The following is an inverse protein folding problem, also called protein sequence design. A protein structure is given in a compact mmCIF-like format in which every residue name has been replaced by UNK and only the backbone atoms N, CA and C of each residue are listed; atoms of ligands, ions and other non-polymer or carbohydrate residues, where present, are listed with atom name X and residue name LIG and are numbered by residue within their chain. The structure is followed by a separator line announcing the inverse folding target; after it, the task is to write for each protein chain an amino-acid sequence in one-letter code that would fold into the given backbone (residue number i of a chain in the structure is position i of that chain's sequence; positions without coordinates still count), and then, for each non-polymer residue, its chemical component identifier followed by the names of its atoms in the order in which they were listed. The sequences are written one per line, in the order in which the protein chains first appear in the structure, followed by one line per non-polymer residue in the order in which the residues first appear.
data_IF_678261403193
#
_entry.id   IF_678261403193
#
_cell.length_a   1.000
_cell.length_b   1.000
_cell.length_c   1.000
_cell.angle_alpha   90.00
_cell.angle_beta   90.00
_cell.angle_gamma   90.00
#
_symmetry.space_group_name_H-M   'P 1'
#
loop_
_entity.id
_entity.type
_entity.pdbx_description
1 polymer ?
#
# COMPACT_ATOMS: atom_id res chain seq x y z
N UNK A 1 -7.08 -6.33 29.33
CA UNK A 1 -5.25 -7.31 29.31
C UNK A 1 -6.15 -7.69 28.08
N UNK A 2 -5.21 -6.84 26.76
CA UNK A 2 -5.36 -7.30 25.18
C UNK A 2 -4.80 -8.18 24.85
N UNK A 3 -6.27 -9.22 24.73
CA UNK A 3 -5.17 -10.51 23.81
C UNK A 3 -4.40 -10.11 22.80
N UNK A 4 -3.54 -10.55 22.91
CA UNK A 4 -2.43 -10.54 21.23
C UNK A 4 -2.72 -11.08 20.41
N UNK A 5 -3.65 -11.30 19.49
CA UNK A 5 -3.84 -11.63 18.44
C UNK A 5 -2.89 -11.79 17.31
N UNK A 6 -2.28 -13.43 17.57
CA UNK A 6 -0.82 -13.34 16.38
C UNK A 6 -1.36 -13.60 15.26
N UNK A 7 -0.85 -12.33 14.29
CA UNK A 7 -1.26 -11.79 13.38
C UNK A 7 -0.39 -12.56 12.20
N UNK A 8 -0.19 -12.68 11.54
CA UNK A 8 0.13 -13.07 10.08
C UNK A 8 0.75 -12.40 8.79
N UNK A 9 1.87 -12.40 8.16
CA UNK A 9 2.14 -11.49 7.00
C UNK A 9 3.10 -12.20 5.98
N UNK A 10 2.74 -12.18 4.64
CA UNK A 10 3.39 -11.97 3.98
C UNK A 10 4.49 -11.38 3.15
N UNK A 11 5.86 -11.52 3.53
CA UNK A 11 6.85 -10.52 3.17
C UNK A 11 7.56 -11.38 1.69
N UNK A 12 7.81 -10.38 0.43
CA UNK A 12 8.45 -10.66 -0.89
C UNK A 12 9.28 -9.81 -1.07
N UNK A 13 10.35 -10.29 -2.09
CA UNK A 13 11.02 -9.22 -2.89
C UNK A 13 11.93 -10.41 -4.09
N UNK A 14 11.15 -9.40 -5.75
CA UNK A 14 11.60 -10.20 -6.38
C UNK A 14 11.09 -11.52 -6.46
N UNK A 15 11.92 -12.58 -6.57
CA UNK A 15 10.97 -14.43 -6.47
C UNK A 15 11.02 -14.56 -5.45
N UNK A 16 11.24 -13.84 -3.94
CA UNK A 16 11.59 -15.07 -3.20
C UNK A 16 10.16 -14.07 -2.06
N UNK A 17 9.17 -14.92 -1.72
CA UNK A 17 8.32 -15.15 -0.39
C UNK A 17 7.90 -15.78 0.71
N UNK A 18 7.85 -15.08 1.67
CA UNK A 18 8.01 -15.86 2.71
C UNK A 18 6.47 -15.24 3.34
N UNK A 19 6.23 -16.19 4.21
CA UNK A 19 4.92 -16.34 5.47
C UNK A 19 5.56 -16.29 7.03
N UNK A 20 5.25 -15.08 7.56
CA UNK A 20 5.98 -14.25 8.98
C UNK A 20 4.52 -14.46 9.63
N UNK A 21 5.10 -14.85 11.10
CA UNK A 21 4.24 -13.89 12.20
C UNK A 21 4.93 -13.31 12.84
N UNK A 22 3.92 -12.15 13.73
CA UNK A 22 4.48 -11.26 14.67
C UNK A 22 5.32 -11.28 15.54
N UNK A 23 5.70 -12.23 16.14
CA UNK A 23 7.23 -13.18 16.48
C UNK A 23 8.36 -12.99 15.87
N UNK A 24 8.31 -13.43 14.29
CA UNK A 24 9.18 -13.40 14.11
C UNK A 24 9.46 -12.40 12.74
N UNK A 25 8.82 -11.25 13.19
CA UNK A 25 9.08 -9.93 12.37
C UNK A 25 10.13 -8.50 12.93
N UNK A 26 11.08 -9.69 12.73
CA UNK A 26 12.05 -8.87 13.68
C UNK A 26 13.11 -8.61 12.04
N UNK A 27 13.60 -7.24 12.26
CA UNK A 27 14.95 -6.46 11.26
C UNK A 27 15.95 -7.39 10.89
N UNK A 28 16.52 -7.84 11.78
CA UNK A 28 18.27 -8.65 11.95
C UNK A 28 17.66 -10.27 10.90
N UNK A 29 16.13 -10.37 11.32
CA UNK A 29 15.57 -12.37 10.22
C UNK A 29 15.85 -11.94 8.86
N UNK A 30 14.28 -10.46 8.66
CA UNK A 30 14.29 -10.47 7.96
C UNK A 30 15.52 -9.75 6.73
N UNK A 31 16.20 -9.18 6.62
CA UNK A 31 17.75 -8.32 6.34
C UNK A 31 18.48 -9.83 6.13
N UNK A 32 18.43 -10.54 6.68
CA UNK A 32 19.29 -12.03 6.35
C UNK A 32 18.82 -12.65 5.01
N UNK A 33 17.37 -12.98 5.10
CA UNK A 33 16.39 -13.91 4.68
C UNK A 33 16.92 -12.98 3.25
N UNK A 34 16.26 -12.03 3.01
CA UNK A 34 16.23 -10.88 1.86
C UNK A 34 17.39 -10.43 1.22
N UNK A 35 18.53 -10.42 1.45
CA UNK A 35 19.47 -10.02 1.90
C UNK A 35 20.12 -8.06 1.45
N UNK A 36 19.27 -8.11 1.99
CA UNK A 36 19.16 -6.38 2.57
C UNK A 36 19.71 -5.49 3.46
N UNK A 37 21.06 -4.90 3.80
CA UNK A 37 21.15 -4.34 5.19
C UNK A 37 20.09 -3.36 5.77
N UNK A 38 20.29 -4.43 6.90
CA UNK A 38 19.14 -3.73 8.47
C UNK A 38 19.07 -2.58 7.91
N UNK A 39 19.95 -1.36 8.17
CA UNK A 39 20.13 0.50 7.69
C UNK A 39 19.52 0.61 6.54
N UNK A 40 18.17 1.36 6.34
CA UNK A 40 17.56 0.90 5.13
C UNK A 40 16.40 0.03 5.14
N UNK A 41 16.56 -0.72 5.50
CA UNK A 41 15.12 -2.12 5.63
C UNK A 41 14.13 -1.44 5.95
N UNK A 42 12.93 -1.40 5.04
CA UNK A 42 11.17 -0.46 4.98
C UNK A 42 10.53 -2.09 4.16
N UNK A 43 9.03 -1.64 5.01
CA UNK A 43 7.93 -2.77 4.51
C UNK A 43 7.22 -1.89 3.75
N UNK A 44 7.04 -1.70 2.29
CA UNK A 44 5.44 -1.41 1.84
C UNK A 44 4.42 -2.35 1.49
N UNK A 45 3.07 -1.89 2.37
CA UNK A 45 1.95 -2.47 1.59
C UNK A 45 1.23 -2.86 0.48
N UNK A 46 1.46 -3.71 -0.24
CA UNK A 46 1.24 -3.79 -1.83
C UNK A 46 -0.22 -3.54 -2.35
N UNK A 47 -1.52 -2.67 -1.18
CA UNK A 47 -2.72 -2.61 -1.53
C UNK A 47 -2.55 -0.93 -1.09
N UNK A 48 -1.91 -0.46 -0.21
CA UNK A 48 -2.58 0.65 0.84
C UNK A 48 -1.11 1.38 0.56
N UNK A 49 0.29 1.04 -0.10
CA UNK A 49 1.56 1.16 -0.48
C UNK A 49 1.97 2.51 0.66
N UNK A 50 1.31 2.22 1.86
CA UNK A 50 2.12 2.36 3.16
C UNK A 50 3.28 1.95 3.38
N UNK A 51 3.98 2.82 3.93
CA UNK A 51 5.90 2.36 4.11
C UNK A 51 5.70 2.22 5.49
N UNK A 52 6.34 1.02 5.93
CA UNK A 52 6.77 0.82 7.84
C UNK A 52 8.37 0.70 7.46
N UNK A 53 8.70 1.30 8.62
CA UNK A 53 10.17 1.59 9.45
C UNK A 53 10.00 0.51 10.33
N UNK A 54 11.11 -0.32 11.25
CA UNK A 54 11.30 -0.29 12.00
C UNK A 54 11.87 0.12 13.11
N UNK A 55 10.98 -0.13 14.04
CA UNK A 55 11.70 0.97 15.45
C UNK A 55 12.28 -0.31 16.72
N UNK A 56 13.78 0.55 16.74
CA UNK A 56 14.23 -0.68 17.98
C UNK A 56 14.67 -2.27 17.02
N UNK A 57 14.52 -2.24 15.82
CA UNK A 57 14.86 -3.78 15.17
C UNK A 57 13.55 -4.60 14.93
N UNK A 58 12.31 -4.08 15.72
CA UNK A 58 10.76 -4.45 14.98
C UNK A 58 9.81 -3.75 14.36
N UNK A 59 9.67 -4.21 13.55
CA UNK A 59 8.68 -3.52 12.64
C UNK A 59 6.84 -3.15 13.79
N UNK A 60 6.52 -1.82 13.54
CA UNK A 60 5.05 -2.08 13.86
C UNK A 60 4.42 -2.84 13.69
N UNK A 61 3.55 -4.13 14.08
CA UNK A 61 2.46 -4.79 13.93
C UNK A 61 1.16 -4.54 14.24
N UNK A 62 1.10 -3.88 15.46
CA UNK A 62 -0.16 -3.14 15.48
C UNK A 62 -0.49 -2.19 14.33
N UNK A 63 -0.04 -1.25 13.76
CA UNK A 63 -0.51 -0.61 11.97
C UNK A 63 -0.45 -1.53 11.05
N UNK A 64 0.34 -3.11 10.93
CA UNK A 64 0.09 -3.95 10.28
C UNK A 64 -1.42 -4.89 9.42
N UNK A 65 -1.83 -4.64 8.55
CA UNK A 65 -3.02 -5.47 8.30
C UNK A 65 -2.57 -7.07 8.52
N UNK A 66 -3.43 -7.98 9.52
CA UNK A 66 -3.66 -9.07 9.47
C UNK A 66 -3.33 -9.74 8.12
N UNK A 67 -2.34 -10.66 7.95
CA UNK A 67 -2.73 -11.43 6.69
C UNK A 67 -2.02 -10.27 5.36
N UNK A 68 -1.35 -9.40 5.65
CA UNK A 68 -1.08 -8.28 4.63
C UNK A 68 -0.14 -8.98 3.95
N UNK A 69 0.06 -8.45 2.34
CA UNK A 69 1.25 -8.72 1.69
C UNK A 69 2.22 -7.59 1.73
N UNK A 70 3.37 -7.72 2.33
CA UNK A 70 4.01 -6.16 2.03
C UNK A 70 5.53 -6.94 1.04
N UNK A 71 5.94 -5.70 0.39
CA UNK A 71 7.07 -5.73 -0.45
C UNK A 71 8.51 -5.29 0.29
N UNK A 72 9.67 -5.97 0.61
CA UNK A 72 10.56 -5.92 1.30
C UNK A 72 11.93 -4.97 0.35
N UNK A 73 12.21 -3.93 1.09
CA UNK A 73 12.88 -2.86 0.48
C UNK A 73 14.10 -2.65 1.19
N UNK A 74 15.23 -2.56 0.67
CA UNK A 74 16.82 -2.24 0.97
C UNK A 74 17.66 -2.51 0.67
N UNK A 75 18.85 -1.37 1.02
CA UNK A 75 20.11 -1.81 0.41
C UNK A 75 20.89 -3.26 0.04
N UNK A 76 20.85 -3.60 -0.79
CA UNK A 76 21.63 -5.13 -0.94
C UNK A 76 23.00 -5.22 -0.25
N UNK A 77 23.10 -6.24 0.65
CA UNK A 77 23.97 -6.62 1.05
C UNK A 77 25.22 -7.58 -0.20
N UNK A 78 26.02 -6.78 -0.17
CA UNK A 78 27.20 -6.79 -1.11
C UNK A 78 27.85 -8.27 -1.12
N UNK A 79 27.85 -9.12 -1.56
CA UNK A 79 28.32 -10.63 -1.43
C UNK A 79 29.60 -10.92 -0.31
N UNK A 80 30.33 -10.15 0.13
CA UNK A 80 31.33 -9.51 0.94
C UNK A 80 31.44 -9.90 2.54
N UNK A 81 29.88 -9.75 2.65
CA UNK A 81 29.77 -9.82 4.14
C UNK A 81 28.97 -10.68 4.99
N UNK A 82 29.09 -12.04 4.93
CA UNK A 82 28.93 -12.93 5.63
C UNK A 82 29.94 -13.71 5.74
N UNK A 83 29.99 -14.21 7.25
CA UNK A 83 30.82 -15.28 7.82
C UNK A 83 29.31 -16.79 8.20
N UNK A 84 29.43 -17.06 7.27
CA UNK A 84 28.86 -18.58 7.61
C UNK A 84 28.06 -19.20 8.38
N UNK A 85 26.96 -18.78 8.99
CA UNK A 85 26.55 -19.56 10.27
C UNK A 85 25.61 -20.85 9.60
N UNK A 86 26.90 -21.29 9.47
CA UNK A 86 26.25 -23.51 8.91
C UNK A 86 24.88 -23.85 9.64
N UNK A 87 24.16 -24.10 9.16
CA UNK A 87 23.06 -24.74 9.26
C UNK A 87 23.17 -26.18 9.53
N UNK A 88 23.09 -27.03 10.92
CA UNK A 88 23.54 -27.99 11.54
C UNK A 88 23.10 -29.01 10.30
N UNK A 89 24.05 -29.54 9.72
CA UNK A 89 23.25 -30.94 9.03
C UNK A 89 22.91 -32.12 10.38
N UNK A 90 22.01 -32.48 10.58
CA UNK A 90 21.52 -33.74 10.68
C UNK A 90 22.29 -35.08 10.37
N UNK A 91 23.04 -35.46 11.29
CA UNK A 91 24.16 -36.68 11.24
C UNK A 91 22.61 -38.19 10.81
N UNK A 92 23.21 -38.26 9.43
CA UNK A 92 22.45 -39.34 8.95
C UNK A 92 23.56 -40.40 9.52
N UNK A 93 22.81 -41.48 9.95
CA UNK A 93 23.84 -42.83 10.90
C UNK A 93 24.02 -43.46 9.46
N UNK A 94 25.20 -44.09 9.53
CA UNK A 94 25.68 -45.14 8.55
C UNK A 94 26.48 -45.95 9.64
N UNK A 95 25.82 -47.34 10.22
CA UNK A 95 26.67 -48.25 10.74
C UNK A 95 26.84 -49.04 9.72
N UNK A 96 28.05 -49.16 9.74
CA UNK A 96 28.56 -50.34 9.27
C UNK A 96 28.91 -51.60 9.86
N UNK A 97 27.97 -52.40 9.26
CA UNK A 97 28.25 -53.97 10.01
C UNK A 97 28.38 -54.80 8.59
N UNK A 98 29.97 -55.70 9.18
CA UNK A 98 30.83 -56.23 8.65
C UNK A 98 30.15 -58.13 8.53
N UNK A 99 30.49 -58.79 7.52
CA UNK A 99 30.47 -60.03 7.66
C UNK A 99 29.87 -60.47 6.56
N UNK A 100 29.60 -61.69 5.73
CA UNK A 100 30.98 -62.76 5.71
C UNK A 100 31.00 -63.45 4.25
N UNK A 101 32.15 -63.82 3.44
CA UNK A 101 32.17 -64.42 2.05
C UNK A 101 31.54 -65.78 2.02
N UNK A 102 30.74 -66.54 1.25
CA UNK A 102 31.46 -66.43 -0.57
C UNK A 102 30.37 -67.58 -0.94
N UNK A 103 30.99 -68.27 -2.27
CA UNK A 103 31.95 -67.59 -3.18
C UNK A 103 31.00 -67.58 -4.52
N UNK A 104 31.85 -67.26 -5.73
CA UNK A 104 31.98 -68.11 -7.38
C UNK A 104 29.94 -67.67 -7.92
N UNK A 105 29.98 -66.83 -8.61
CA UNK A 105 30.01 -67.33 -10.17
C UNK A 105 30.41 -66.03 -11.03
N UNK A 106 31.56 -65.99 -12.14
CA UNK A 106 31.72 -65.57 -13.06
C UNK A 106 30.86 -65.24 -14.13
N UNK A 107 30.65 -64.16 -13.64
CA UNK A 107 29.64 -63.45 -15.36
C UNK A 107 30.26 -62.52 -16.26
N UNK A 108 31.37 -62.37 -16.91
CA UNK A 108 31.39 -61.60 -17.74
C UNK A 108 30.59 -60.67 -17.94
N UNK A 109 30.93 -59.37 -18.16
CA UNK A 109 30.27 -57.94 -19.29
C UNK A 109 30.40 -58.56 -20.03
N UNK A 110 29.16 -59.31 -20.73
CA UNK A 110 28.83 -59.05 -22.36
C UNK A 110 28.53 -57.67 -22.18
N UNK A 111 29.31 -56.52 -23.24
CA UNK A 111 28.68 -55.84 -23.79
C UNK A 111 27.61 -56.15 -24.86
N UNK A 112 25.83 -55.52 -24.51
CA UNK A 112 25.03 -55.75 -25.54
C UNK A 112 25.53 -55.25 -26.87
N UNK A 113 25.82 -56.03 -28.17
CA UNK A 113 26.09 -55.64 -29.28
C UNK A 113 25.12 -55.23 -29.43
N UNK A 114 25.29 -53.99 -30.03
CA UNK A 114 24.42 -53.33 -31.51
C UNK A 114 22.94 -53.74 -31.56
N UNK A 115 22.13 -52.60 -31.63
CA UNK A 115 21.28 -52.39 -32.53
C UNK A 115 22.49 -52.16 -33.59
N UNK A 116 22.11 -53.26 -34.62
CA UNK A 116 22.47 -53.66 -35.87
C UNK A 116 20.85 -52.83 -36.86
N UNK A 117 20.99 -51.60 -36.87
CA UNK A 117 20.66 -51.37 -38.17
C UNK A 117 21.41 -49.98 -38.52
N UNK A 118 22.54 -49.64 -38.73
CA UNK A 118 22.94 -47.57 -38.87
C UNK A 118 21.88 -47.50 -39.63
N UNK A 119 20.39 -46.80 -39.07
CA UNK A 119 19.82 -46.09 -39.69
C UNK A 119 20.98 -44.54 -40.04
N UNK A 120 20.92 -44.70 -41.44
CA UNK A 120 22.39 -43.38 -42.36
C UNK A 120 20.98 -42.18 -42.43
N UNK A 121 21.41 -41.57 -41.26
CA UNK A 121 20.50 -40.50 -40.97
C UNK A 121 21.57 -39.30 -41.47
N UNK A 122 21.38 -38.65 -42.33
CA UNK A 122 22.11 -37.88 -43.34
C UNK A 122 21.92 -36.20 -41.95
N UNK A 123 23.39 -36.25 -41.26
CA UNK A 123 23.02 -35.07 -40.39
C UNK A 123 23.86 -33.92 -41.51
N UNK A 124 22.75 -32.68 -40.77
CA UNK A 124 22.62 -31.38 -41.60
C UNK A 124 23.80 -30.54 -40.70
N UNK A 125 24.49 -29.81 -41.32
CA UNK A 125 24.94 -28.52 -40.56
C UNK A 125 24.30 -27.56 -40.98
N UNK A 126 23.25 -26.54 -39.98
CA UNK A 126 22.85 -25.64 -39.96
C UNK A 126 23.71 -24.12 -39.36
N UNK A 127 24.00 -23.07 -39.76
CA UNK A 127 24.30 -21.88 -39.11
C UNK A 127 23.60 -20.84 -38.62
N UNK A 128 23.65 -21.18 -37.44
CA UNK A 128 22.89 -20.67 -36.33
C UNK A 128 22.98 -18.78 -36.23
N UNK A 129 22.88 -18.09 -36.92
CA UNK A 129 23.12 -16.52 -36.09
C UNK A 129 22.33 -15.94 -35.00
N UNK A 130 22.91 -14.79 -34.71
CA UNK A 130 21.94 -14.49 -33.73
C UNK A 130 20.51 -13.76 -34.36
N UNK A 131 19.52 -14.14 -33.35
CA UNK A 131 17.90 -14.04 -33.77
C UNK A 131 17.57 -14.44 -34.64
N UNK A 132 17.75 -15.76 -34.72
CA UNK A 132 17.31 -16.61 -35.90
C UNK A 132 15.84 -17.11 -34.95
N UNK A 133 15.00 -17.66 -35.54
CA UNK A 133 14.14 -18.33 -34.66
C UNK A 133 13.61 -20.07 -35.18
N UNK A 134 13.34 -20.39 -34.31
CA UNK A 134 12.81 -21.72 -35.03
C UNK A 134 12.32 -22.23 -36.42
N UNK A 135 11.57 -21.49 -36.92
CA UNK A 135 11.00 -21.84 -38.16
C UNK A 135 12.12 -20.56 -39.13
N UNK A 136 13.34 -20.14 -39.30
CA UNK A 136 14.33 -19.51 -39.90
C UNK A 136 15.04 -20.69 -39.93
N UNK A 137 15.14 -21.81 -39.08
CA UNK A 137 16.10 -23.04 -38.87
C UNK A 137 15.39 -24.50 -39.79
N UNK A 138 14.00 -24.09 -39.85
CA UNK A 138 13.47 -24.76 -40.38
C UNK A 138 13.37 -24.44 -41.81
N UNK A 139 13.05 -23.66 -42.11
CA UNK A 139 13.71 -23.16 -43.69
C UNK A 139 14.61 -23.35 -44.13
N UNK A 140 16.14 -22.94 -43.33
CA UNK A 140 16.95 -23.87 -43.64
C UNK A 140 17.61 -25.11 -44.09
N UNK A 141 16.73 -25.52 -43.29
CA UNK A 141 16.98 -27.49 -42.92
C UNK A 141 16.55 -27.61 -44.43
N UNK A 142 14.94 -26.93 -45.17
CA UNK A 142 14.48 -27.17 -46.32
C UNK A 142 15.11 -26.97 -47.10
N UNK A 143 15.65 -25.54 -47.46
CA UNK A 143 17.00 -25.27 -48.58
C UNK A 143 18.35 -26.54 -48.47
N UNK A 144 18.74 -27.00 -47.63
CA UNK A 144 20.07 -27.89 -47.39
C UNK A 144 19.20 -29.07 -48.06
N UNK A 145 18.24 -29.58 -47.59
CA UNK A 145 17.40 -30.97 -47.74
C UNK A 145 17.10 -31.05 -49.58
N UNK A 146 17.10 -29.77 -50.24
CA UNK A 146 16.21 -29.24 -51.33
C UNK A 146 15.11 -30.40 -51.25
N UNK A 147 14.13 -30.21 -50.38
CA UNK A 147 13.08 -30.76 -49.80
C UNK A 147 12.08 -29.63 -49.75
N UNK A 148 10.60 -30.08 -49.89
CA UNK A 148 9.74 -29.53 -49.91
C UNK A 148 8.82 -29.89 -48.36
N UNK A 149 9.10 -31.05 -48.42
CA UNK A 149 9.00 -31.17 -46.70
C UNK A 149 8.85 -30.04 -45.41
N UNK A 150 8.05 -30.68 -44.62
CA UNK A 150 7.70 -29.64 -43.39
C UNK A 150 8.43 -30.67 -42.52
N UNK A 151 9.38 -29.70 -41.32
CA UNK A 151 9.94 -30.33 -40.47
C UNK A 151 9.63 -29.94 -39.17
N UNK A 152 9.98 -30.86 -38.27
CA UNK A 152 9.40 -30.13 -36.82
C UNK A 152 10.56 -30.57 -36.00
N UNK A 153 11.22 -29.21 -35.56
CA UNK A 153 12.49 -29.51 -34.71
C UNK A 153 12.22 -29.48 -33.22
N UNK A 154 13.00 -31.00 -32.81
CA UNK A 154 12.53 -31.60 -31.49
C UNK A 154 13.82 -31.91 -30.36
N UNK A 155 13.67 -32.31 -29.10
CA UNK A 155 14.91 -32.48 -28.83
C UNK A 155 14.83 -34.07 -28.45
N UNK A 156 15.65 -34.84 -27.54
CA UNK A 156 16.23 -35.87 -27.66
C UNK A 156 15.01 -36.83 -27.32
N UNK A 157 14.11 -36.67 -26.45
CA UNK A 157 12.58 -37.04 -25.97
C UNK A 157 11.81 -37.11 -27.27
N UNK A 158 11.61 -36.45 -27.94
CA UNK A 158 10.41 -35.79 -29.43
C UNK A 158 9.45 -34.80 -28.85
N UNK A 159 10.24 -33.87 -28.18
CA UNK A 159 9.26 -32.77 -27.23
C UNK A 159 9.84 -31.59 -28.57
N UNK A 160 8.81 -31.03 -29.06
CA UNK A 160 8.80 -29.87 -29.91
C UNK A 160 9.50 -28.50 -29.68
N UNK A 161 10.23 -28.03 -29.64
CA UNK A 161 10.99 -26.74 -29.89
C UNK A 161 10.39 -25.62 -29.89
N UNK A 162 9.48 -24.91 -29.57
CA UNK A 162 8.85 -23.45 -29.93
C UNK A 162 9.28 -22.75 -30.12
N UNK A 163 8.94 -21.59 -31.01
CA UNK A 163 9.92 -20.39 -31.33
C UNK A 163 9.73 -19.28 -29.88
N UNK A 164 10.66 -18.78 -29.43
CA UNK A 164 10.22 -18.18 -28.07
C UNK A 164 11.36 -17.13 -27.57
N UNK A 165 11.36 -16.72 -26.96
CA UNK A 165 12.87 -15.11 -26.44
C UNK A 165 13.74 -16.05 -26.24
N UNK A 166 14.24 -17.27 -25.48
CA UNK A 166 14.60 -17.89 -25.19
C UNK A 166 15.41 -18.65 -26.49
N UNK A 167 14.81 -19.25 -27.08
CA UNK A 167 14.88 -20.17 -28.23
C UNK A 167 15.66 -19.22 -29.49
N UNK A 168 15.46 -17.75 -29.33
CA UNK A 168 16.59 -17.44 -30.57
C UNK A 168 17.80 -16.98 -29.96
N UNK A 169 18.22 -17.35 -28.85
CA UNK A 169 19.74 -16.75 -28.28
C UNK A 169 20.29 -17.79 -28.56
N UNK A 170 21.79 -17.28 -28.78
CA UNK A 170 22.87 -18.58 -29.34
C UNK A 170 23.05 -19.59 -28.22
N UNK A 171 23.00 -19.14 -26.53
CA UNK A 171 23.45 -19.67 -25.65
C UNK A 171 22.02 -20.97 -25.31
N UNK A 172 21.20 -21.18 -25.89
CA UNK A 172 19.78 -22.25 -26.03
C UNK A 172 20.79 -22.90 -27.01
N UNK A 173 20.95 -22.78 -27.93
CA UNK A 173 21.78 -23.58 -29.01
C UNK A 173 22.98 -24.65 -28.73
N UNK A 174 23.90 -23.96 -28.05
CA UNK A 174 25.10 -24.03 -28.03
C UNK A 174 25.36 -25.04 -26.28
N UNK A 175 24.47 -25.62 -25.64
CA UNK A 175 24.66 -26.65 -24.86
C UNK A 175 25.29 -27.61 -25.14
N UNK A 176 26.58 -27.68 -24.49
CA UNK A 176 26.97 -29.63 -24.27
C UNK A 176 26.46 -30.44 -24.34
N UNK A 177 25.81 -31.17 -25.08
CA UNK A 177 25.47 -32.62 -25.50
C UNK A 177 23.78 -32.82 -25.55
N UNK A 178 23.75 -31.23 -25.90
CA UNK A 178 21.98 -31.55 -26.33
C UNK A 178 21.99 -31.98 -27.89
N UNK A 179 20.92 -33.10 -27.97
CA UNK A 179 20.37 -33.94 -29.12
C UNK A 179 19.51 -33.11 -29.49
N UNK A 180 19.65 -32.26 -30.74
CA UNK A 180 18.60 -31.43 -31.72
C UNK A 180 17.96 -32.39 -33.27
N UNK A 181 16.62 -33.26 -33.30
CA UNK A 181 16.53 -33.64 -34.43
C UNK A 181 15.39 -32.68 -34.97
N UNK A 182 15.35 -33.25 -36.20
CA UNK A 182 14.52 -32.51 -37.46
C UNK A 182 13.53 -33.46 -37.86
N UNK A 183 12.67 -33.84 -37.14
CA UNK A 183 11.53 -34.68 -37.59
C UNK A 183 10.38 -34.15 -38.69
N UNK A 184 10.43 -35.18 -39.87
CA UNK A 184 9.00 -34.72 -40.73
C UNK A 184 7.77 -34.37 -39.97
N UNK A 185 6.95 -33.70 -40.12
CA UNK A 185 6.01 -33.33 -39.46
C UNK A 185 4.71 -34.50 -39.76
N UNK A 186 4.45 -34.74 -40.29
CA UNK A 186 3.94 -36.33 -40.67
C UNK A 186 4.00 -37.59 -39.50
N UNK A 187 5.87 -37.54 -39.14
CA UNK A 187 6.12 -39.01 -38.91
C UNK A 187 5.89 -38.56 -36.80
N UNK A 188 5.62 -37.18 -36.38
CA UNK A 188 5.64 -36.75 -34.89
C UNK A 188 4.63 -37.56 -34.27
N UNK A 189 3.40 -37.83 -34.60
CA UNK A 189 2.38 -38.18 -34.00
C UNK A 189 2.69 -40.32 -33.57
N UNK A 190 3.84 -40.74 -35.12
CA UNK A 190 4.28 -41.90 -34.58
C UNK A 190 5.14 -42.12 -33.56
N UNK A 191 6.01 -41.06 -33.05
CA UNK A 191 7.35 -41.00 -31.81
C UNK A 191 6.32 -40.81 -30.80
N UNK A 192 5.54 -39.76 -30.38
CA UNK A 192 4.80 -39.69 -29.43
C UNK A 192 3.86 -40.79 -28.73
N UNK A 193 3.04 -41.50 -29.57
CA UNK A 193 2.79 -42.96 -29.11
C UNK A 193 3.33 -43.85 -29.39
N UNK A 194 4.48 -44.36 -29.49
CA UNK A 194 5.59 -45.71 -29.62
C UNK A 194 5.93 -45.59 -28.10
N UNK A 195 6.00 -44.41 -26.88
CA UNK A 195 6.08 -44.82 -25.90
C UNK A 195 5.35 -45.33 -24.72
N UNK A 196 3.82 -44.83 -25.35
CA UNK A 196 2.74 -45.56 -24.54
C UNK A 196 1.80 -47.16 -24.98
N UNK A 197 2.45 -47.41 -26.47
CA UNK A 197 2.11 -49.08 -26.39
C UNK A 197 2.80 -50.56 -26.11
N UNK A 198 3.13 -49.93 -24.43
CA UNK A 198 3.24 -51.86 -24.22
C UNK A 198 3.23 -52.01 -22.91
N UNK A 199 1.68 -52.17 -22.69
CA UNK A 199 0.83 -53.29 -22.00
C UNK A 199 -0.15 -52.52 -21.04
N UNK A 200 -1.52 -52.74 -21.78
CA UNK A 200 -2.75 -52.43 -20.89
C UNK A 200 -3.59 -54.05 -21.01
N UNK A 201 -3.70 -55.06 -20.19
CA UNK A 201 -4.59 -55.54 -20.03
C UNK A 201 -6.11 -55.25 -19.84
N UNK A 202 -6.93 -56.01 -20.36
CA UNK A 202 -8.26 -56.05 -20.18
C UNK A 202 -9.07 -55.63 -18.54
N UNK A 203 -7.80 -55.67 -17.70
CA UNK A 203 -8.37 -55.85 -16.42
C UNK A 203 -8.14 -54.15 -15.82
N UNK A 204 -7.10 -53.48 -16.59
CA UNK A 204 -6.94 -52.15 -16.35
C UNK A 204 -8.77 -51.31 -16.90
N UNK A 205 -9.41 -51.23 -17.94
CA UNK A 205 -10.93 -50.92 -18.05
C UNK A 205 -11.69 -50.87 -17.05
N UNK A 206 -11.20 -51.90 -16.08
CA UNK A 206 -12.70 -51.62 -15.33
C UNK A 206 -12.09 -51.22 -14.03
N UNK A 207 -11.13 -51.13 -13.76
CA UNK A 207 -10.62 -50.13 -12.53
C UNK A 207 -10.41 -48.70 -12.88
N UNK A 208 -10.31 -49.03 -13.97
CA UNK A 208 -10.78 -47.08 -14.48
C UNK A 208 -12.43 -46.85 -14.74
N UNK A 209 -13.22 -47.52 -14.48
CA UNK A 209 -14.42 -47.20 -14.68
C UNK A 209 -14.84 -46.98 -13.16
N UNK A 210 -14.40 -48.41 -12.18
CA UNK A 210 -14.83 -47.99 -10.96
C UNK A 210 -13.74 -46.74 -10.43
N UNK A 211 -12.68 -46.06 -10.72
CA UNK A 211 -11.97 -44.61 -10.06
C UNK A 211 -12.65 -43.71 -10.76
N UNK A 212 -13.48 -43.54 -12.22
CA UNK A 212 -14.32 -42.18 -12.41
C UNK A 212 -15.37 -42.50 -11.43
N UNK A 213 -16.09 -43.39 -11.58
CA UNK A 213 -17.31 -43.20 -10.41
C UNK A 213 -17.09 -42.59 -8.50
N UNK A 214 -15.79 -42.99 -7.86
CA UNK A 214 -15.37 -42.43 -6.95
C UNK A 214 -15.06 -40.94 -6.84
N UNK A 215 -14.50 -40.59 -8.37
CA UNK A 215 -14.18 -39.22 -8.82
C UNK A 215 -15.16 -38.59 -8.56
N UNK A 216 -16.27 -38.63 -9.41
CA UNK A 216 -17.63 -38.36 -9.27
C UNK A 216 -18.47 -38.05 -8.05
N UNK A 217 -18.16 -38.90 -7.41
CA UNK A 217 -18.99 -39.28 -5.78
C UNK A 217 -18.25 -37.95 -4.94
N UNK A 218 -16.80 -38.30 -5.32
CA UNK A 218 -15.85 -36.96 -3.96
C UNK A 218 -16.41 -35.46 -4.48
N UNK A 219 -16.29 -35.35 -6.47
CA UNK A 219 -16.81 -33.88 -6.61
C UNK A 219 -18.20 -33.32 -5.96
N UNK A 220 -19.37 -34.78 -6.42
CA UNK A 220 -20.73 -33.99 -5.35
C UNK A 220 -20.78 -33.77 -3.92
N UNK A 221 -19.54 -34.05 -3.42
CA UNK A 221 -19.12 -34.45 -1.66
C UNK A 221 -18.81 -33.00 -1.64
N UNK A 222 -17.84 -32.59 -2.31
CA UNK A 222 -16.83 -31.06 -2.26
C UNK A 222 -17.52 -30.15 -2.79
N UNK A 223 -18.67 -29.93 -3.53
CA UNK A 223 -19.70 -29.32 -4.04
C UNK A 223 -20.57 -29.20 -3.08
N UNK A 224 -20.92 -29.79 -2.20
CA UNK A 224 -22.55 -29.98 -1.31
C UNK A 224 -21.73 -29.27 0.10
N UNK A 225 -19.86 -29.20 0.59
CA UNK A 225 -19.66 -28.99 1.31
C UNK A 225 -18.58 -27.28 1.25
N UNK A 226 -18.20 -27.28 -0.21
CA UNK A 226 -17.68 -25.67 -0.37
C UNK A 226 -19.14 -24.91 -0.64
N UNK A 227 -20.54 -24.99 -1.22
CA UNK A 227 -21.46 -24.42 -0.79
C UNK A 227 -22.21 -24.09 0.42
N UNK A 228 -21.93 -25.31 1.53
CA UNK A 228 -22.29 -24.98 2.88
C UNK A 228 -21.22 -23.97 3.81
N UNK A 229 -19.88 -23.92 3.34
CA UNK A 229 -18.68 -23.53 4.08
C UNK A 229 -19.30 -21.73 3.16
N UNK A 230 -19.13 -21.45 2.20
CA UNK A 230 -19.45 -20.42 1.64
C UNK A 230 -21.20 -19.63 2.26
N UNK A 231 -22.63 -20.52 2.40
CA UNK A 231 -23.55 -19.96 3.02
C UNK A 231 -23.02 -19.61 4.47
N UNK A 232 -22.32 -21.03 5.56
CA UNK A 232 -21.77 -20.19 6.92
C UNK A 232 -20.88 -18.76 6.44
N UNK A 233 -20.14 -18.19 5.81
CA UNK A 233 -19.15 -17.59 5.87
C UNK A 233 -19.93 -16.24 5.52
N UNK A 234 -21.05 -16.44 4.47
CA UNK A 234 -21.85 -15.23 4.12
C UNK A 234 -22.97 -14.89 5.36
N UNK A 235 -23.74 -15.59 6.12
CA UNK A 235 -24.26 -15.69 7.55
C UNK A 235 -23.36 -14.87 8.49
N UNK A 236 -22.62 -15.55 8.54
CA UNK A 236 -21.32 -14.55 9.75
C UNK A 236 -21.11 -12.89 9.26
N UNK A 237 -20.91 -12.71 8.15
CA UNK A 237 -20.39 -11.67 7.45
C UNK A 237 -21.76 -10.73 7.18
N UNK A 238 -22.89 -10.93 7.20
CA UNK A 238 -24.28 -10.61 7.39
C UNK A 238 -24.10 -10.15 8.94
N UNK A 239 -24.31 -11.31 9.65
CA UNK A 239 -24.42 -10.82 11.21
C UNK A 239 -23.63 -9.99 11.51
N UNK A 240 -22.09 -9.98 11.47
CA UNK A 240 -21.03 -9.00 11.47
C UNK A 240 -21.64 -7.51 11.33
N UNK A 241 -22.07 -7.58 9.55
CA UNK A 241 -22.09 -6.03 9.45
C UNK A 241 -23.35 -5.58 9.77
N UNK A 242 -24.50 -6.83 10.48
CA UNK A 242 -25.62 -6.24 11.02
C UNK A 242 -25.56 -5.39 12.52
N UNK A 243 -24.40 -5.99 13.35
CA UNK A 243 -24.20 -5.36 14.33
C UNK A 243 -22.96 -3.93 14.27
N UNK A 244 -22.09 -4.17 13.09
CA UNK A 244 -21.69 -2.66 13.39
C UNK A 244 -22.48 -1.67 12.85
N UNK A 245 -23.59 -1.86 11.88
CA UNK A 245 -24.54 -1.26 11.72
C UNK A 245 -25.42 -0.50 13.09
N UNK A 246 -25.93 -1.99 14.02
CA UNK A 246 -26.13 -0.80 14.80
C UNK A 246 -25.57 -0.39 16.23
N UNK A 247 -23.93 -0.42 15.77
CA UNK A 247 -23.02 0.45 16.87
C UNK A 247 -23.19 1.84 15.96
N UNK A 248 -23.11 1.85 14.62
CA UNK A 248 -22.85 3.32 14.01
C UNK A 248 -24.24 3.98 14.28
N UNK A 249 -25.36 3.00 14.46
CA UNK A 249 -26.87 3.89 14.24
C UNK A 249 -26.57 4.44 15.96
N UNK A 250 -26.46 3.68 16.95
CA UNK A 250 -26.62 4.19 18.48
C UNK A 250 -25.73 5.37 18.49
N UNK A 251 -24.42 5.59 17.44
CA UNK A 251 -23.00 6.31 17.59
C UNK A 251 -24.11 7.54 17.31
N UNK A 252 -25.04 7.76 16.52
CA UNK A 252 -25.42 8.54 15.61
C UNK A 252 -26.22 9.74 16.53
N UNK A 253 -27.21 8.44 17.19
CA UNK A 253 -27.75 8.90 18.34
C UNK A 253 -27.66 9.35 19.57
N UNK A 254 -26.45 9.03 19.76
CA UNK A 254 -25.70 9.79 20.46
C UNK A 254 -25.06 11.08 20.24
N UNK A 255 -24.60 11.47 19.47
CA UNK A 255 -24.06 12.64 18.33
C UNK A 255 -25.17 13.69 18.07
N UNK A 256 -26.26 13.00 17.38
CA UNK A 256 -27.91 14.13 17.55
C UNK A 256 -28.30 14.60 19.22
N UNK A 257 -28.43 13.77 20.53
CA UNK A 257 -28.61 14.63 21.62
C UNK A 257 -27.49 15.15 22.52
N UNK A 258 -26.22 15.32 21.95
CA UNK A 258 -24.91 15.86 22.34
C UNK A 258 -24.62 17.07 21.59
N UNK A 259 -25.33 17.22 20.35
CA UNK A 259 -25.14 18.68 19.68
C UNK A 259 -26.55 19.13 20.75
N UNK A 260 -27.79 18.40 20.26
CA UNK A 260 -29.22 19.16 20.84
C UNK A 260 -28.71 19.95 22.21
N UNK A 261 -27.97 19.27 22.86
CA UNK A 261 -27.49 19.75 24.26
C UNK A 261 -26.34 21.15 24.39
N UNK A 262 -25.81 20.99 23.25
CA UNK A 262 -25.04 21.62 22.95
C UNK A 262 -25.56 23.46 22.22
N UNK A 263 -26.71 22.77 21.00
CA UNK A 263 -27.49 24.02 21.11
C UNK A 263 -28.22 24.56 22.25
N UNK A 264 -28.83 24.08 23.66
CA UNK A 264 -29.61 24.58 24.27
C UNK A 264 -28.89 24.99 24.91
N UNK A 265 -27.41 24.82 25.40
CA UNK A 265 -26.28 25.71 25.80
C UNK A 265 -26.23 26.64 25.27
N UNK A 266 -25.32 26.87 24.12
CA UNK A 266 -25.44 28.50 23.18
C UNK A 266 -26.61 29.17 23.40
N UNK A 267 -27.98 28.80 22.94
CA UNK A 267 -29.29 29.76 23.40
C UNK A 267 -28.68 30.31 25.03
N UNK A 268 -28.31 29.26 25.56
CA UNK A 268 -28.70 30.23 27.40
C UNK A 268 -27.87 31.40 27.36
N UNK A 269 -26.58 30.73 26.73
CA UNK A 269 -25.34 31.83 26.75
C UNK A 269 -25.55 33.45 26.03
N UNK A 270 -26.08 33.07 24.82
CA UNK A 270 -26.75 34.08 23.92
C UNK A 270 -27.71 35.08 24.26
N UNK A 271 -28.71 34.65 25.52
CA UNK A 271 -29.83 35.32 26.46
C UNK A 271 -28.61 35.94 27.80
N UNK A 272 -27.91 35.10 28.04
CA UNK A 272 -26.81 35.87 29.41
C UNK A 272 -26.29 36.91 28.22
N UNK A 273 -25.43 36.70 27.27
CA UNK A 273 -24.93 38.29 26.86
C UNK A 273 -25.99 38.91 26.40
N UNK A 274 -27.05 39.19 25.72
CA UNK A 274 -28.00 39.96 25.71
C UNK A 274 -28.69 40.79 26.91
N UNK A 275 -28.32 39.85 27.98
CA UNK A 275 -28.60 40.70 28.97
C UNK A 275 -27.62 41.71 29.97
N UNK A 276 -25.90 41.66 29.39
CA UNK A 276 -25.41 42.03 30.24
C UNK A 276 -25.08 43.71 29.18
N UNK A 277 -25.74 44.58 30.01
CA UNK A 277 -26.31 46.18 29.90
C UNK A 277 -24.86 46.40 29.54
N UNK A 278 -23.88 46.32 29.20
CA UNK A 278 -22.56 46.79 29.02
C UNK A 278 -22.72 48.16 27.82
N UNK A 279 -23.61 47.71 27.07
CA UNK A 279 -23.64 48.23 25.65
C UNK A 279 -24.51 49.72 26.48
N UNK A 280 -25.35 49.73 27.10
CA UNK A 280 -25.87 51.01 27.57
C UNK A 280 -25.29 51.51 28.86
N UNK A 281 -24.48 51.16 29.56
CA UNK A 281 -22.96 51.39 30.03
C UNK A 281 -21.91 52.27 29.82
N UNK A 282 -21.34 51.29 28.79
CA UNK A 282 -20.30 52.24 28.00
C UNK A 282 -20.91 53.15 26.88
N UNK A 283 -22.06 52.85 26.34
CA UNK A 283 -22.65 54.34 25.31
C UNK A 283 -23.12 55.26 26.60
N UNK A 284 -24.18 55.12 27.05
CA UNK A 284 -24.17 56.43 28.21
C UNK A 284 -23.00 57.01 29.19
N UNK A 285 -21.88 56.51 29.35
CA UNK A 285 -20.75 56.91 29.66
C UNK A 285 -19.91 57.71 28.51
N UNK A 286 -19.68 56.99 27.40
CA UNK A 286 -19.24 57.83 26.72
C UNK A 286 -19.39 58.49 25.93
N UNK A 287 -21.16 58.52 25.74
CA UNK A 287 -21.69 59.95 25.38
C UNK A 287 -22.20 61.07 26.32
N UNK A 288 -21.72 60.83 27.77
CA UNK A 288 -21.69 61.76 28.59
C UNK A 288 -20.33 62.30 28.32
N UNK A 289 -19.35 61.81 28.29
CA UNK A 289 -17.51 61.96 28.28
C UNK A 289 -17.66 63.25 26.82
N UNK A 290 -18.16 62.55 25.36
CA UNK A 290 -18.09 63.46 24.43
C UNK A 290 -18.94 64.47 24.28
N UNK A 291 -20.27 65.11 25.18
CA UNK A 291 -21.42 66.12 25.25
C UNK A 291 -20.43 67.18 25.22
N UNK A 292 -20.81 68.46 24.59
CA UNK A 292 -19.65 69.48 24.47
C UNK A 292 -20.10 70.92 25.82
N UNK A 293 -19.21 70.75 26.51
CA UNK A 293 -19.26 71.83 28.27
C UNK A 293 -19.81 72.74 27.90
N UNK A 294 -19.92 73.51 26.61
CA UNK A 294 -20.79 74.50 25.97
C UNK A 294 -22.42 74.64 25.99
N UNK A 295 -22.72 74.19 24.70
CA UNK A 295 -24.16 73.47 24.00
C UNK A 295 -24.27 72.56 24.81
N UNK A 296 -24.24 71.78 25.69
CA UNK A 296 -24.42 70.17 26.46
C UNK A 296 -24.84 68.97 25.19
N UNK A 297 -24.69 69.35 23.90
CA UNK A 297 -24.92 68.57 22.70
C UNK A 297 -23.58 67.47 22.27
N UNK A 298 -23.89 66.80 21.43
CA UNK A 298 -23.19 65.84 21.21
C UNK A 298 -22.56 66.33 19.94
N UNK A 299 -21.40 66.76 19.89
CA UNK A 299 -20.78 67.31 18.50
C UNK A 299 -20.89 66.74 17.39
N UNK A 300 -21.30 67.49 16.41
CA UNK A 300 -21.99 66.53 15.09
C UNK A 300 -20.79 66.25 14.08
N UNK A 301 -19.50 67.42 14.13
CA UNK A 301 -18.31 67.13 13.18
C UNK A 301 -16.78 67.03 13.69
N UNK A 302 -16.68 67.91 14.60
CA UNK A 302 -15.28 68.62 14.72
C UNK A 302 -15.44 68.50 16.37
N UNK A 303 -14.88 67.67 17.61
CA UNK A 303 -14.42 67.31 18.79
C UNK A 303 -13.16 68.34 19.01
N UNK A 304 -13.49 68.93 19.66
CA UNK A 304 -12.02 70.19 20.41
C UNK A 304 -11.58 69.51 21.80
N UNK A 305 -9.94 68.76 21.63
CA UNK A 305 -9.88 68.67 23.09
C UNK A 305 -8.69 69.82 23.07
N UNK A 306 -8.52 70.15 24.15
CA UNK A 306 -7.85 70.88 25.03
C UNK A 306 -6.08 70.53 26.13
N UNK A 307 -4.96 70.74 25.19
CA UNK A 307 -4.11 70.25 25.79
C UNK A 307 -3.60 70.32 27.56
N UNK A 308 -4.27 71.72 27.35
CA UNK A 308 -3.94 72.24 29.02
C UNK A 308 -4.41 71.65 30.29
N UNK A 309 -5.72 71.11 30.01
CA UNK A 309 -6.09 70.09 30.96
C UNK A 309 -6.41 68.06 30.38
N UNK A 310 -6.25 68.09 29.55
CA UNK A 310 -6.08 66.66 28.44
C UNK A 310 -7.69 66.35 28.40
N UNK A 311 -8.75 67.58 28.49
CA UNK A 311 -10.85 67.13 28.48
C UNK A 311 -10.74 67.17 27.07
N UNK A 312 -11.47 66.90 26.54
CA UNK A 312 -13.00 67.17 25.65
C UNK A 312 -13.78 68.17 26.39
N UNK A 313 -13.57 69.20 25.68
CA UNK A 313 -14.34 70.45 25.78
C UNK A 313 -15.83 70.35 24.62
N UNK A 314 -15.73 69.69 23.36
CA UNK A 314 -17.12 69.72 22.90
C UNK A 314 -16.88 70.01 21.32
N UNK A 315 -17.75 70.91 21.18
CA UNK A 315 -18.20 71.31 19.79
C UNK A 315 -17.56 72.55 19.22
N UNK A 316 -16.37 72.44 18.14
CA UNK A 316 -15.29 72.97 17.23
C UNK A 316 -16.24 74.93 17.01
N UNK A 317 -17.52 74.82 16.82
CA UNK A 317 -17.88 76.24 16.90
C UNK A 317 -18.25 76.54 18.11
N UNK A 318 -18.67 75.98 18.93
CA UNK A 318 -19.24 76.40 20.48
C UNK A 318 -18.12 77.16 21.38
N UNK A 319 -16.81 75.60 20.81
CA UNK A 319 -15.74 76.19 21.78
C UNK A 319 -14.39 77.40 21.32
N UNK A 320 -14.60 77.08 19.97
CA UNK A 320 -14.25 78.64 19.14
C UNK A 320 -14.68 80.08 19.70
N UNK A 321 -16.12 79.77 19.58
CA UNK A 321 -16.65 81.10 20.34
C UNK A 321 -16.66 81.52 21.42
N UNK A 322 -16.94 80.62 22.52
CA UNK A 322 -16.86 80.47 24.12
C UNK A 322 -14.96 81.18 24.31
N UNK A 323 -13.95 80.76 23.16
CA UNK A 323 -12.65 80.67 23.68
C UNK A 323 -12.27 82.52 22.97
N UNK A 324 -12.80 82.95 21.79
CA UNK A 324 -12.92 84.02 21.25
C UNK A 324 -13.31 85.25 22.26
N UNK A 325 -14.55 84.79 22.87
CA UNK A 325 -15.05 86.12 24.08
C UNK A 325 -14.23 86.07 25.30
N UNK A 326 -13.83 85.05 25.97
CA UNK A 326 -13.39 84.75 27.45
C UNK A 326 -11.57 84.40 27.47
N UNK A 327 -10.70 83.90 26.16
CA UNK A 327 -9.52 84.13 26.16
C UNK A 327 -8.81 83.22 27.16
N UNK A 328 -9.77 82.24 27.96
CA UNK A 328 -9.19 81.45 29.17
C UNK A 328 -10.44 79.60 28.83
N UNK A 329 -9.54 78.93 29.12
CA UNK A 329 -10.51 77.45 29.51
C UNK A 329 -11.31 77.56 29.98
N UNK A 330 -12.77 76.55 29.48
CA UNK A 330 -13.83 77.02 30.45
C UNK A 330 -13.63 76.14 31.39
N UNK A 331 -13.01 75.06 31.08
CA UNK A 331 -12.52 73.99 32.54
C UNK A 331 -11.56 74.06 33.47
N UNK A 332 -10.41 74.61 33.34
CA UNK A 332 -8.96 75.07 34.36
C UNK A 332 -8.70 76.42 34.25
N UNK A 333 -9.61 77.40 33.40
CA UNK A 333 -8.96 78.74 33.48
C UNK A 333 -7.27 79.37 33.23
N UNK A 334 -7.20 78.05 32.69
CA UNK A 334 -5.74 78.88 31.68
C UNK A 334 -5.61 79.48 30.59
N UNK A 335 -5.12 80.63 30.82
CA UNK A 335 -5.29 81.90 30.04
C UNK A 335 -4.21 81.75 28.82
N UNK A 336 -3.57 80.56 28.62
CA UNK A 336 -2.92 80.05 26.91
C UNK A 336 -3.13 79.56 26.50
N UNK A 337 -5.22 78.83 26.88
CA UNK A 337 -5.94 78.38 25.70
C UNK A 337 -6.12 77.98 24.18
N UNK A 338 -5.68 79.50 23.48
CA UNK A 338 -5.33 79.08 21.95
C UNK A 338 -4.45 78.66 21.22
N UNK A 339 -3.35 77.97 21.52
CA UNK A 339 -2.19 77.41 21.38
C UNK A 339 -2.22 76.07 21.53
N UNK A 340 -2.86 75.84 22.35
CA UNK A 340 -3.55 74.16 23.09
C UNK A 340 -4.50 73.72 22.51
N UNK A 341 -5.43 74.36 21.79
CA UNK A 341 -6.25 73.41 20.83
C UNK A 341 -6.38 72.44 19.72
N UNK A 342 -6.57 71.10 20.39
CA UNK A 342 -6.38 70.49 19.10
C UNK A 342 -7.89 69.90 18.50
N UNK A 343 -7.74 69.58 17.12
CA UNK A 343 -9.25 69.24 16.57
C UNK A 343 -8.69 67.53 16.76
N UNK A 344 -9.49 66.85 17.36
CA UNK A 344 -9.86 65.45 16.82
C UNK A 344 -10.53 65.05 15.72
N UNK A 345 -9.58 64.57 14.40
CA UNK A 345 -10.14 64.21 13.32
C UNK A 345 -11.05 62.57 13.45
N UNK A 346 -12.06 62.36 12.57
CA UNK A 346 -11.55 60.51 12.29
C UNK A 346 -13.04 60.07 13.31
N UNK A 347 -13.55 61.04 13.99
CA UNK A 347 -14.38 60.63 15.33
C UNK A 347 -15.67 60.49 14.71
N UNK A 348 -15.66 61.01 13.49
CA UNK A 348 -17.54 60.62 12.78
C UNK A 348 -18.35 59.80 12.75
N UNK A 349 -17.86 58.58 12.66
CA UNK A 349 -18.21 57.12 12.37
C UNK A 349 -19.35 57.06 14.05
N UNK A 350 -18.18 57.18 15.29
CA UNK A 350 -18.94 57.35 16.43
C UNK A 350 -19.61 58.02 16.77
N UNK A 351 -19.19 59.53 16.53
CA UNK A 351 -20.82 59.97 16.41
C UNK A 351 -21.96 59.92 15.82
N UNK A 352 -21.45 59.61 14.75
CA UNK A 352 -22.39 59.56 13.58
C UNK A 352 -24.19 58.06 14.64
N UNK A 353 -22.97 57.62 15.53
CA UNK A 353 -23.97 55.95 15.97
C UNK A 353 -24.33 56.54 17.00
N UNK A 354 -24.12 57.89 17.87
CA UNK A 354 -24.76 58.67 19.16
C UNK A 354 -25.79 58.76 18.68
N UNK A 355 -25.84 59.66 17.55
CA UNK A 355 -27.00 60.34 16.62
C UNK A 355 -27.94 59.94 16.18
N UNK A 356 -27.67 58.37 16.10
CA UNK A 356 -28.81 57.38 15.52
C UNK A 356 -29.62 56.45 17.14
N UNK A 357 -29.32 57.16 17.85
CA UNK A 357 -29.97 56.05 19.07
C UNK A 357 -30.72 57.46 19.24
#
# INVERSE_FOLDING_TARGET
MAESQNKSFILHKDTKRLNITDNDLNTQRISAIFQVKPDGLYLEDDMSRETFFPNQEMFPVNSMRDKGSFAVYGTPLMATEFQNFGTSRLPSMWSAGSGQAGPSSSFACRPQTAFQHPVNTPSVHVNILENMGVKDINQSIQEILNTEETFTICDSKGIEITDSQETRVLEFWRTPNRKIHAVKTSELPRLVHKSKRKRSNVRDENLEAENRLKIEDLLESLEVNTKIEVQNMRDNIKDTIGDQTEEILDSITQIKTCLANTTRKLESLDERVSDVKIENYVTSALRETLRCKVCTEIPESTIIVVACCGQVLGCGACVQKCIAENEFCILCKNESVVDKIVELKGFQMVLDKFQSV
#
